data_IF_239023891481
#
_entry.id   IF_239023891481
#
_cell.length_a   1.000
_cell.length_b   1.000
_cell.length_c   1.000
_cell.angle_alpha   90.00
_cell.angle_beta   90.00
_cell.angle_gamma   90.00
#
_symmetry.space_group_name_H-M   'P 1'
#
loop_
_entity.id
_entity.type
_entity.pdbx_description
1 polymer ?
#
# COMPACT_ATOMS: atom_id res chain seq x y z
N UNK A 1 0.44 11.52 3.52
CA UNK A 1 1.67 10.83 3.41
C UNK A 1 0.69 9.57 3.73
N UNK A 2 1.59 8.66 2.74
CA UNK A 2 0.49 7.39 2.57
C UNK A 2 1.73 6.08 3.34
N UNK A 3 1.11 5.63 4.39
CA UNK A 3 1.76 4.24 4.83
C UNK A 3 1.38 3.26 4.02
N UNK A 4 2.33 2.43 3.76
CA UNK A 4 1.99 0.70 3.13
C UNK A 4 0.96 -0.08 3.90
N UNK A 5 1.67 0.02 5.47
CA UNK A 5 0.68 -0.25 6.66
C UNK A 5 -0.73 -0.17 6.44
N UNK A 6 -1.01 1.57 6.25
CA UNK A 6 -2.70 1.56 6.18
C UNK A 6 -3.06 1.07 4.83
N UNK A 7 -2.56 1.27 4.05
CA UNK A 7 -2.94 0.31 2.63
C UNK A 7 -3.24 -1.12 2.51
N UNK A 8 -2.60 -1.82 3.17
CA UNK A 8 -2.86 -3.37 3.74
C UNK A 8 -3.88 -3.30 5.10
N UNK A 9 -3.98 -2.33 5.98
CA UNK A 9 -5.03 -2.31 7.33
C UNK A 9 -6.51 -2.33 6.90
N UNK A 10 -6.45 -1.54 5.25
CA UNK A 10 -7.76 -1.12 4.94
C UNK A 10 -8.21 -2.29 4.02
N UNK A 11 -7.20 -3.36 3.12
CA UNK A 11 -7.77 -4.40 2.67
C UNK A 11 -8.01 -5.42 3.54
N UNK A 12 -7.47 -5.76 4.37
CA UNK A 12 -7.44 -6.83 5.83
C UNK A 12 -8.72 -6.69 6.34
N UNK A 13 -9.31 -4.83 6.49
CA UNK A 13 -10.69 -5.21 7.34
C UNK A 13 -11.76 -4.35 6.34
N UNK A 14 -11.72 -4.71 4.73
CA UNK A 14 -12.73 -4.99 3.23
C UNK A 14 -12.98 -3.87 3.21
N UNK A 15 -12.22 -2.65 3.49
CA UNK A 15 -12.04 -2.02 2.63
C UNK A 15 -11.76 -1.37 1.12
N UNK A 16 -12.70 -0.84 0.08
CA UNK A 16 -12.18 -0.42 -1.36
C UNK A 16 -10.73 0.15 -1.44
N UNK A 17 -10.39 -0.12 -1.74
CA UNK A 17 -8.45 0.70 -2.20
C UNK A 17 -9.04 1.31 -3.37
N UNK A 18 -8.65 2.66 -3.25
CA UNK A 18 -8.63 3.64 -4.66
C UNK A 18 -7.65 3.24 -5.48
N UNK A 19 -7.99 3.67 -6.66
CA UNK A 19 -6.56 3.66 -7.60
C UNK A 19 -4.99 4.39 -7.25
N UNK A 20 -5.34 5.30 -6.73
CA UNK A 20 -4.07 6.34 -6.30
C UNK A 20 -3.45 5.44 -5.19
N UNK A 21 -3.93 4.95 -4.17
CA UNK A 21 -3.55 4.03 -2.84
C UNK A 21 -3.06 2.57 -3.65
N UNK A 22 -3.70 1.78 -4.68
CA UNK A 22 -2.66 1.04 -5.54
C UNK A 22 -1.79 1.29 -6.04
N UNK A 23 -1.57 2.29 -6.81
CA UNK A 23 -0.48 2.91 -7.59
C UNK A 23 0.67 3.84 -6.45
N UNK A 24 0.23 4.17 -4.87
CA UNK A 24 1.25 4.49 -4.32
C UNK A 24 2.09 3.29 -3.94
N UNK A 25 0.83 1.86 -3.56
CA UNK A 25 1.79 0.62 -2.99
C UNK A 25 2.60 0.47 -3.94
N UNK A 26 2.05 0.13 -5.61
CA UNK A 26 2.95 -0.35 -6.67
C UNK A 26 4.27 0.40 -6.90
N UNK A 27 3.81 1.71 -6.69
CA UNK A 27 5.61 2.20 -6.93
C UNK A 27 6.33 2.35 -5.44
N UNK A 28 5.58 2.29 -4.56
CA UNK A 28 6.59 1.72 -3.49
C UNK A 28 7.52 0.32 -3.38
N UNK A 29 6.53 -0.30 -3.63
CA UNK A 29 7.05 -1.75 -4.12
C UNK A 29 8.76 -2.15 -5.07
N UNK A 30 8.30 -1.06 -6.35
CA UNK A 30 8.61 -1.28 -7.24
C UNK A 30 10.59 -0.28 -7.50
N UNK A 31 10.20 0.93 -6.57
CA UNK A 31 10.94 1.79 -5.86
C UNK A 31 11.72 0.98 -4.87
N UNK A 32 12.06 -0.44 -4.76
CA UNK A 32 12.31 -1.26 -3.04
C UNK A 32 12.23 -0.26 -1.95
N UNK A 33 11.25 0.67 -1.92
CA UNK A 33 11.01 1.65 -0.65
C UNK A 33 10.04 0.59 0.58
N UNK A 34 9.37 0.27 -0.22
CA UNK A 34 8.80 -1.23 0.78
C UNK A 34 9.71 -2.62 0.71
N UNK A 35 9.92 -2.57 2.10
CA UNK A 35 10.76 -3.75 2.21
C UNK A 35 10.15 -4.92 2.44
N UNK A 36 10.51 -6.05 2.14
CA UNK A 36 9.77 -7.27 2.19
C UNK A 36 9.16 -7.98 2.94
N UNK A 37 9.21 -7.01 4.66
CA UNK A 37 8.93 -7.59 5.64
C UNK A 37 8.13 -6.55 7.00
N UNK A 38 7.14 -5.82 5.68
CA UNK A 38 6.32 -4.86 6.14
C UNK A 38 4.95 -4.98 6.06
#
# INVERSE_FOLDING_TARGET
MYLPQEIIRKKRDGEVLTADEINFFIQGVANNTVSEGQ
#
